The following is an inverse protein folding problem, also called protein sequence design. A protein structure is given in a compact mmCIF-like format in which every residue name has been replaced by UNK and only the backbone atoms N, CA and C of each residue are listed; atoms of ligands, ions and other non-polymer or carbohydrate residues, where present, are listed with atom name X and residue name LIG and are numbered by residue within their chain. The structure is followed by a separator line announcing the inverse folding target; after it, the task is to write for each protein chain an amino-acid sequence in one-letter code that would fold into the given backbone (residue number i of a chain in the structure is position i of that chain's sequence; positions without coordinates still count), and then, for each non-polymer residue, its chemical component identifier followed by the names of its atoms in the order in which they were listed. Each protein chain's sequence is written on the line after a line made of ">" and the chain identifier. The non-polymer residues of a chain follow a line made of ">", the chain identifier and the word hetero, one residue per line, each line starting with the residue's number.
data_IF_008825567032
#
_entry.id   IF_008825567032
#
_cell.length_a   1.000
_cell.length_b   1.000
_cell.length_c   1.000
_cell.angle_alpha   90.00
_cell.angle_beta   90.00
_cell.angle_gamma   90.00
#
_symmetry.space_group_name_H-M   'P 1'
#
loop_
_entity.id
_entity.type
_entity.pdbx_description
1 polymer ?
#
# COMPACT_ATOMS: atom_id res chain seq x y z
N UNK A 1 17.95 30.27 1.54
CA UNK A 1 18.64 29.88 0.66
C UNK A 1 18.06 29.88 -0.59
N UNK A 2 18.07 30.56 -1.91
CA UNK A 2 17.19 30.69 -2.95
C UNK A 2 17.84 28.88 -4.03
N UNK A 3 16.96 27.64 -3.98
CA UNK A 3 17.31 27.14 -4.83
C UNK A 3 17.01 27.61 -6.25
N UNK A 4 18.00 27.91 -6.94
CA UNK A 4 18.20 27.89 -8.52
C UNK A 4 17.33 26.74 -9.44
N UNK A 5 15.86 27.37 -9.42
CA UNK A 5 15.32 26.24 -10.29
C UNK A 5 15.89 26.19 -11.93
N UNK A 6 16.94 24.99 -11.89
CA UNK A 6 17.38 24.43 -13.32
C UNK A 6 16.37 24.38 -14.04
N UNK A 7 16.05 25.43 -15.26
CA UNK A 7 14.85 25.46 -15.83
C UNK A 7 15.42 24.16 -16.99
N UNK A 8 14.48 23.00 -17.22
CA UNK A 8 15.10 21.95 -17.71
C UNK A 8 14.95 20.70 -17.10
N UNK A 9 14.98 20.75 -15.08
CA UNK A 9 15.40 19.83 -14.86
C UNK A 9 13.86 18.52 -14.68
N UNK A 10 13.68 17.65 -15.65
CA UNK A 10 12.37 16.79 -15.32
C UNK A 10 12.30 15.90 -14.00
N UNK A 11 11.06 16.12 -13.54
CA UNK A 11 10.90 15.14 -12.44
C UNK A 11 10.40 13.88 -13.40
N UNK A 12 10.98 12.47 -12.77
CA UNK A 12 10.63 11.26 -13.28
C UNK A 12 10.24 10.33 -12.26
N UNK A 13 9.57 9.14 -11.70
CA UNK A 13 9.75 8.00 -11.24
C UNK A 13 8.64 6.75 -11.40
N UNK A 14 8.80 5.75 -10.99
CA UNK A 14 7.88 4.87 -10.92
C UNK A 14 7.31 4.30 -9.41
N UNK A 15 6.44 3.42 -9.74
CA UNK A 15 5.98 2.63 -8.64
C UNK A 15 6.18 1.18 -8.80
N UNK A 16 6.77 0.78 -7.80
CA UNK A 16 7.28 -0.76 -8.29
C UNK A 16 5.97 -2.02 -7.78
N UNK A 17 6.27 -1.55 -6.11
CA UNK A 17 5.27 -2.76 -5.41
C UNK A 17 4.38 -1.76 -4.43
N UNK A 18 3.65 -2.65 -3.69
CA UNK A 18 3.45 -2.40 -2.54
C UNK A 18 2.80 -3.81 -1.75
N UNK A 19 3.27 -4.12 -0.86
CA UNK A 19 3.61 -5.01 -0.47
C UNK A 19 3.92 -5.01 1.39
N UNK A 20 3.09 -5.84 2.47
CA UNK A 20 3.40 -5.93 3.55
C UNK A 20 3.35 -4.25 4.57
N UNK A 21 2.58 -3.49 3.85
CA UNK A 21 2.62 -1.97 4.29
C UNK A 21 3.43 -0.97 3.77
N UNK A 22 4.31 -1.68 3.17
CA UNK A 22 5.77 -0.99 2.17
C UNK A 22 5.21 -0.50 0.67
N UNK A 23 5.80 0.55 0.38
CA UNK A 23 5.54 0.60 -0.81
C UNK A 23 6.72 0.93 -1.56
N UNK A 24 7.18 0.51 -2.60
CA UNK A 24 8.51 0.98 -2.87
C UNK A 24 8.61 1.36 -4.63
N UNK A 25 9.32 1.56 -4.91
CA UNK A 25 9.69 2.88 -6.09
C UNK A 25 11.09 3.67 -6.36
N UNK A 26 11.25 4.70 -7.04
CA UNK A 26 12.23 5.34 -6.95
C UNK A 26 11.53 7.17 -7.48
N UNK A 27 11.85 7.84 -7.40
CA UNK A 27 11.81 9.06 -8.03
C UNK A 27 13.06 10.33 -7.94
N UNK A 28 13.10 10.92 -8.68
CA UNK A 28 14.21 11.51 -9.09
C UNK A 28 14.15 12.64 -10.06
N UNK A 29 14.75 13.91 -9.77
CA UNK A 29 15.24 15.27 -10.83
C UNK A 29 16.08 14.79 -11.62
N UNK A 30 15.80 14.69 -12.91
CA UNK A 30 16.99 14.43 -13.64
C UNK A 30 18.00 15.10 -13.93
N UNK A 31 19.43 15.25 -14.12
CA UNK A 31 20.67 16.01 -14.16
C UNK A 31 20.84 16.18 -12.35
N UNK A 32 20.11 15.86 -11.29
CA UNK A 32 20.08 16.77 -9.96
C UNK A 32 20.28 15.14 -9.25
N UNK A 33 21.95 14.97 -8.49
CA UNK A 33 21.83 14.02 -7.65
C UNK A 33 21.06 14.19 -6.29
N UNK A 34 20.61 14.91 -5.72
CA UNK A 34 20.15 15.37 -4.96
C UNK A 34 19.00 14.13 -4.64
N UNK A 35 18.69 13.53 -3.54
CA UNK A 35 17.73 12.54 -3.71
C UNK A 35 16.28 13.29 -3.07
N UNK A 36 15.36 13.37 -3.74
CA UNK A 36 13.74 13.72 -3.17
C UNK A 36 13.53 13.29 -2.08
N UNK A 37 12.58 13.99 -1.18
CA UNK A 37 11.79 13.78 0.03
C UNK A 37 10.30 13.57 -1.02
N UNK A 38 9.53 12.63 -1.26
CA UNK A 38 8.42 12.55 -1.66
C UNK A 38 7.43 11.83 -0.68
N UNK A 39 6.25 12.19 -1.04
CA UNK A 39 4.66 12.08 -0.44
C UNK A 39 3.88 10.78 -1.26
N UNK A 40 3.41 10.01 -0.93
CA UNK A 40 2.28 9.47 -1.61
C UNK A 40 0.88 9.51 -0.98
N UNK A 41 -0.01 9.82 -1.80
CA UNK A 41 -0.94 10.40 -1.75
C UNK A 41 -2.24 9.34 -2.48
N UNK A 42 -3.63 8.74 -1.74
CA UNK A 42 -4.68 8.77 -2.80
C UNK A 42 -4.95 9.91 -4.06
N UNK A 43 -5.62 9.19 -4.79
CA UNK A 43 -6.51 10.02 -5.83
C UNK A 43 -7.14 11.06 -4.91
N UNK A 44 -7.95 10.75 -4.52
CA UNK A 44 -8.47 11.98 -3.42
C UNK A 44 -8.15 12.68 -2.56
N UNK A 45 -6.61 12.63 -2.45
CA UNK A 45 -5.50 13.57 -1.99
C UNK A 45 -5.04 13.03 -0.80
N UNK A 46 -5.96 12.18 -0.17
CA UNK A 46 -5.38 11.89 1.50
C UNK A 46 -3.65 11.29 1.24
N UNK A 47 -3.15 11.83 2.18
CA UNK A 47 -1.36 10.92 2.52
C UNK A 47 -1.54 9.77 3.28
N UNK A 48 -0.91 8.91 2.48
CA UNK A 48 -0.70 7.55 2.70
C UNK A 48 0.35 7.26 3.56
N UNK A 49 2.12 8.00 3.11
CA UNK A 49 2.79 8.17 3.40
C UNK A 49 4.06 9.20 2.97
N UNK A 50 5.10 9.03 3.87
CA UNK A 50 6.55 10.10 3.44
C UNK A 50 7.71 9.25 3.38
N UNK A 51 8.37 9.00 2.61
CA UNK A 51 9.87 8.87 2.76
C UNK A 51 11.23 9.83 1.89
N UNK A 52 12.53 9.53 1.67
CA UNK A 52 13.11 9.71 1.10
C UNK A 52 13.98 8.89 0.05
N UNK A 53 13.95 8.99 -0.91
CA UNK A 53 14.27 8.24 -2.23
C UNK A 53 15.99 8.53 -2.25
N UNK A 54 16.39 7.92 -1.53
CA UNK A 54 18.17 7.38 -1.36
C UNK A 54 18.57 6.62 -1.24
N UNK A 55 17.80 5.44 -1.46
CA UNK A 55 18.57 4.30 -1.76
C UNK A 55 18.99 3.67 -3.25
N UNK A 56 19.88 3.43 -2.73
CA UNK A 56 20.88 2.64 -4.50
C UNK A 56 20.23 1.57 -5.18
N UNK A 57 20.12 1.91 -6.00
CA UNK A 57 19.86 0.50 -7.05
C UNK A 57 20.39 0.93 -8.35
N UNK A 58 20.85 -0.24 -8.56
CA UNK A 58 21.91 -0.35 -9.52
C UNK A 58 21.35 -0.43 -11.20
N UNK A 59 20.30 -0.61 -11.39
CA UNK A 59 19.44 -0.73 -12.34
C UNK A 59 19.12 0.81 -13.50
N UNK A 60 18.92 1.30 -12.09
CA UNK A 60 18.75 2.86 -12.04
C UNK A 60 19.90 3.43 -12.77
N UNK A 61 21.15 3.78 -12.11
CA UNK A 61 22.20 3.87 -12.76
C UNK A 61 22.33 3.29 -13.86
N UNK A 62 22.38 1.87 -14.35
CA UNK A 62 22.75 1.41 -15.49
C UNK A 62 21.65 2.26 -16.45
N UNK A 63 20.39 2.48 -16.25
CA UNK A 63 19.72 3.30 -17.42
C UNK A 63 19.56 5.12 -17.36
N UNK A 64 20.77 5.22 -16.60
CA UNK A 64 21.26 6.79 -16.62
C UNK A 64 19.91 7.53 -15.98
N UNK A 65 19.57 7.22 -14.60
CA UNK A 65 18.72 7.69 -14.16
C UNK A 65 20.29 8.28 -12.52
N UNK A 66 20.95 9.59 -13.10
CA UNK A 66 21.66 9.84 -12.28
C UNK A 66 22.74 9.19 -11.87
N UNK A 67 22.99 8.87 -10.59
CA UNK A 67 24.04 7.64 -9.64
C UNK A 67 23.16 6.59 -9.21
N UNK A 68 21.84 6.43 -9.28
CA UNK A 68 21.61 5.59 -8.95
C UNK A 68 20.71 5.27 -7.48
N UNK A 69 21.28 6.57 -6.86
CA UNK A 69 20.35 6.55 -5.77
C UNK A 69 19.38 7.28 -5.57
N UNK A 70 18.50 7.26 -6.28
CA UNK A 70 16.95 7.43 -6.29
C UNK A 70 15.65 6.50 -5.88
N UNK A 71 16.16 5.65 -5.39
CA UNK A 71 14.81 4.41 -4.54
C UNK A 71 14.40 4.53 -3.29
N UNK A 72 13.14 4.79 -3.01
CA UNK A 72 12.65 4.25 -2.06
C UNK A 72 11.83 3.30 -1.42
N UNK A 73 11.42 3.08 -0.45
CA UNK A 73 10.60 2.37 0.47
C UNK A 73 10.11 2.94 1.72
N UNK A 74 8.78 3.27 1.30
CA UNK A 74 8.01 3.77 2.19
C UNK A 74 7.04 3.32 3.01
N UNK A 75 7.10 3.22 4.37
CA UNK A 75 5.92 2.60 5.44
C UNK A 75 4.73 3.67 4.78
N UNK A 76 3.41 3.06 4.41
CA UNK A 76 2.47 3.60 4.14
C UNK A 76 0.69 2.99 5.14
N UNK A 77 0.03 3.73 5.25
CA UNK A 77 -0.77 3.10 5.92
C UNK A 77 -1.89 2.22 5.45
N UNK A 78 -1.40 1.05 5.03
CA UNK A 78 -2.91 0.07 4.59
C UNK A 78 -3.88 -0.01 4.80
N UNK A 79 -4.62 0.37 6.41
CA UNK A 79 -5.82 0.68 6.34
C UNK A 79 -6.71 1.86 5.21
N UNK A 80 -6.28 2.53 4.87
CA UNK A 80 -6.43 3.72 4.01
C UNK A 80 -6.23 3.50 2.47
N UNK A 81 -5.63 2.36 2.24
CA UNK A 81 -5.65 1.57 1.03
C UNK A 81 -6.67 1.22 0.54
N UNK A 82 -7.52 1.24 -0.86
CA UNK A 82 -8.41 0.68 -1.60
C UNK A 82 -7.87 0.14 -2.37
N UNK A 83 -8.37 -0.83 -2.38
CA UNK A 83 -8.37 -2.07 -3.63
C UNK A 83 -8.70 -1.04 -5.05
N UNK A 84 -8.07 -1.00 -5.94
CA UNK A 84 -8.05 -0.77 -7.25
C UNK A 84 -8.14 0.91 -7.24
N UNK A 85 -7.62 1.29 -6.27
CA UNK A 85 -7.74 2.98 -6.06
C UNK A 85 -6.26 3.03 -6.69
N UNK A 86 -5.77 4.47 -7.45
CA UNK A 86 -4.48 4.90 -7.72
C UNK A 86 -3.62 5.21 -7.05
N UNK A 87 -2.47 5.11 -6.44
CA UNK A 87 -1.78 6.04 -5.92
C UNK A 87 -1.28 7.33 -6.60
N UNK A 88 -0.56 8.32 -6.27
CA UNK A 88 0.24 9.49 -6.66
C UNK A 88 1.50 9.54 -5.55
N UNK A 89 2.58 10.22 -6.63
CA UNK A 89 3.80 10.16 -5.63
C UNK A 89 3.79 12.30 -5.77
N UNK A 90 4.04 13.02 -5.11
CA UNK A 90 4.62 14.06 -4.96
C UNK A 90 5.93 14.79 -4.36
N UNK A 91 6.64 15.57 -4.83
CA UNK A 91 7.33 16.26 -4.00
C UNK A 91 7.16 16.86 -3.02
N UNK A 92 7.41 16.56 -2.22
CA UNK A 92 7.38 16.60 -0.36
C UNK A 92 7.37 18.52 0.09
N UNK A 93 8.48 18.88 -0.75
CA UNK A 93 8.57 20.33 -0.60
C UNK A 93 7.69 21.15 -1.45
N UNK A 94 7.66 20.66 -2.50
CA UNK A 94 6.87 21.60 -3.75
C UNK A 94 5.06 21.06 -4.37
N UNK A 95 5.45 19.91 -3.34
CA UNK A 95 3.51 19.23 -3.50
C UNK A 95 3.97 19.22 -4.82
N UNK A 96 4.30 19.39 -5.76
CA UNK A 96 4.47 19.01 -7.28
C UNK A 96 4.49 17.60 -7.61
N UNK A 97 3.70 16.81 -8.84
CA UNK A 97 3.58 16.02 -9.07
C UNK A 97 3.96 15.25 -9.65
N UNK A 98 4.83 13.73 -9.76
CA UNK A 98 5.71 13.23 -9.83
C UNK A 98 5.40 12.62 -11.31
N UNK A 99 5.53 12.59 -12.35
CA UNK A 99 4.84 11.83 -13.39
C UNK A 99 5.72 10.54 -13.06
N UNK A 100 4.92 9.23 -12.78
CA UNK A 100 4.81 7.95 -12.76
C UNK A 100 3.98 7.28 -13.60
N UNK A 101 4.35 5.54 -14.19
CA UNK A 101 3.26 4.93 -14.68
C UNK A 101 2.22 4.73 -13.68
N UNK A 102 0.79 4.48 -14.00
CA UNK A 102 -0.29 4.45 -13.21
C UNK A 102 -0.60 3.14 -12.46
N UNK A 103 0.14 3.14 -11.25
CA UNK A 103 -0.27 2.27 -9.87
C UNK A 103 -1.43 2.23 -9.29
N UNK A 104 -1.94 1.02 -9.52
CA UNK A 104 -3.16 0.51 -9.30
C UNK A 104 -2.54 -0.26 -7.96
N UNK A 105 -3.48 -0.19 -6.39
CA UNK A 105 -3.23 -0.96 -5.31
C UNK A 105 -3.75 -2.40 -6.17
N UNK A 106 -3.41 -3.16 -5.95
CA UNK A 106 -3.62 -4.66 -6.06
C UNK A 106 -5.24 -4.82 -5.64
N UNK A 107 -6.16 -4.98 -6.52
CA UNK A 107 -7.42 -5.86 -5.80
C UNK A 107 -6.74 -6.84 -4.78
N UNK A 108 -7.31 -6.72 -3.86
CA UNK A 108 -7.25 -8.30 -3.40
C UNK A 108 -8.26 -9.12 -4.04
N UNK A 109 -7.35 -10.24 -4.33
CA UNK A 109 -7.68 -11.19 -5.22
C UNK A 109 -9.28 -11.30 -4.82
N UNK A 110 -10.08 -11.01 -6.21
CA UNK A 110 -11.52 -11.14 -6.65
C UNK A 110 -11.90 -12.98 -6.48
N UNK A 111 -10.94 -13.85 -6.05
CA UNK A 111 -11.08 -15.08 -5.86
C UNK A 111 -11.40 -15.89 -4.09
N UNK A 112 -11.81 -14.58 -3.19
CA UNK A 112 -11.85 -15.13 -1.84
C UNK A 112 -13.39 -14.48 -1.42
N UNK A 113 -14.02 -15.20 -1.26
CA UNK A 113 -15.49 -15.02 -0.71
C UNK A 113 -15.71 -15.59 0.46
N UNK A 114 -15.96 -14.22 1.43
CA UNK A 114 -16.31 -14.74 2.92
C UNK A 114 -17.82 -14.37 3.06
N UNK A 115 -17.97 -15.31 4.14
CA UNK A 115 -19.72 -15.31 4.37
C UNK A 115 -19.47 -15.46 6.01
N UNK A 116 -20.13 -14.72 6.82
CA UNK A 116 -20.33 -14.70 7.71
C UNK A 116 -21.79 -15.90 8.17
N UNK A 117 -20.94 -17.10 8.77
CA UNK A 117 -22.18 -18.39 9.03
C UNK A 117 -22.94 -18.02 10.65
N UNK A 118 -22.79 -17.32 11.34
CA UNK A 118 -22.79 -17.63 12.78
C UNK A 118 -22.16 -16.22 13.69
N UNK A 119 -23.22 -15.77 14.58
CA UNK A 119 -22.48 -15.18 16.04
C UNK A 119 -22.99 -15.12 16.88
N UNK A 120 -22.56 -16.06 17.66
CA UNK A 120 -22.70 -16.50 19.08
C UNK A 120 -21.91 -15.53 20.75
N UNK A 121 -23.00 -15.09 21.06
CA UNK A 121 -22.41 -14.04 22.17
C UNK A 121 -21.37 -12.92 21.44
N UNK A 122 -19.84 -12.80 21.57
CA UNK A 122 -18.79 -12.87 21.34
C UNK A 122 -17.94 -13.61 20.21
N UNK A 123 -18.53 -14.51 19.62
CA UNK A 123 -18.10 -15.27 18.78
C UNK A 123 -18.56 -15.62 17.67
N UNK A 124 -17.64 -14.98 16.29
CA UNK A 124 -18.23 -14.81 14.74
C UNK A 124 -17.18 -16.01 14.44
N UNK A 125 -18.32 -16.92 13.67
CA UNK A 125 -17.44 -17.88 12.85
C UNK A 125 -18.07 -17.66 11.14
N UNK A 126 -17.05 -17.52 10.13
CA UNK A 126 -16.82 -17.12 9.00
C UNK A 126 -16.72 -18.78 7.78
N UNK A 127 -16.60 -18.26 7.06
CA UNK A 127 -16.22 -19.45 5.78
C UNK A 127 -15.58 -18.37 4.84
N UNK A 128 -14.04 -18.98 4.29
CA UNK A 128 -13.90 -18.08 3.60
C UNK A 128 -13.71 -19.41 2.01
N UNK A 129 -14.01 -18.74 0.86
CA UNK A 129 -14.06 -19.63 -0.12
C UNK A 129 -13.16 -19.13 -1.62
N UNK A 130 -12.72 -19.91 -2.31
CA UNK A 130 -11.47 -19.39 -3.24
C UNK A 130 -12.02 -20.09 -4.45
N UNK A 131 -11.69 -19.81 -5.69
CA UNK A 131 -11.46 -20.41 -6.87
C UNK A 131 -10.11 -21.18 -7.12
N UNK A 132 -9.17 -20.79 -5.89
CA UNK A 132 -7.98 -21.34 -6.14
C UNK A 132 -7.69 -22.11 -4.62
N UNK A 133 -6.69 -22.60 -4.84
CA UNK A 133 -5.94 -23.31 -2.48
C UNK A 133 -5.72 -22.01 -1.96
N UNK A 134 -6.42 -21.54 -0.94
CA UNK A 134 -6.26 -20.97 0.04
C UNK A 134 -4.74 -20.39 0.34
N UNK A 135 -4.09 -21.21 0.78
CA UNK A 135 -2.92 -21.39 1.20
C UNK A 135 -2.47 -20.26 2.83
N UNK A 136 -1.44 -19.28 2.35
CA UNK A 136 -1.56 -18.66 3.71
C UNK A 136 -1.75 -17.53 3.72
N UNK A 137 -2.53 -16.46 4.39
CA UNK A 137 -3.64 -15.52 4.10
C UNK A 137 -3.94 -15.20 5.67
N UNK A 138 -3.83 -13.65 5.65
CA UNK A 138 -4.21 -12.91 6.41
C UNK A 138 -5.92 -11.95 6.70
N UNK A 139 -6.54 -12.76 7.06
CA UNK A 139 -8.29 -12.16 6.98
C UNK A 139 -8.17 -11.09 8.33
N UNK A 140 -8.44 -9.82 8.02
CA UNK A 140 -8.51 -8.57 8.46
C UNK A 140 -9.90 -8.32 9.03
N UNK A 141 -10.96 -8.18 10.06
CA UNK A 141 -12.19 -7.74 10.25
C UNK A 141 -12.01 -6.55 10.45
N UNK A 142 -12.99 -5.78 9.65
CA UNK A 142 -13.02 -4.20 9.87
C UNK A 142 -14.77 -3.88 10.07
N UNK A 143 -14.78 -2.57 10.74
CA UNK A 143 -16.27 -2.10 10.60
C UNK A 143 -15.67 -0.81 10.24
N UNK A 144 -16.70 -0.18 9.75
CA UNK A 144 -17.18 1.62 10.09
C UNK A 144 -15.99 2.42 10.66
N UNK A 145 -15.58 1.85 11.82
CA UNK A 145 -14.51 2.15 12.84
C UNK A 145 -13.06 2.08 13.07
N UNK A 146 -12.99 0.97 11.94
CA UNK A 146 -11.71 0.56 11.60
C UNK A 146 -11.35 -1.05 11.45
N UNK A 147 -10.08 -1.58 11.43
CA UNK A 147 -9.92 -2.99 11.36
C UNK A 147 -10.07 -2.94 13.15
N UNK A 148 -10.71 -4.01 13.62
CA UNK A 148 -10.90 -4.60 14.95
C UNK A 148 -9.91 -6.07 15.25
N UNK A 149 -10.10 -6.53 13.99
CA UNK A 149 -9.26 -7.76 14.61
C UNK A 149 -8.59 -8.53 13.02
N UNK A 150 -7.44 -8.99 13.24
CA UNK A 150 -6.58 -9.81 12.28
C UNK A 150 -6.35 -11.20 12.56
N UNK A 151 -6.55 -12.41 11.88
CA UNK A 151 -5.74 -13.77 12.16
C UNK A 151 -4.96 -14.34 10.74
N UNK A 152 -4.05 -14.71 10.84
CA UNK A 152 -3.31 -15.69 10.05
C UNK A 152 -3.83 -16.81 10.03
N UNK A 153 -4.74 -17.09 8.77
CA UNK A 153 -5.38 -18.58 8.17
C UNK A 153 -4.91 -19.49 7.26
N UNK A 154 -4.25 -20.55 7.12
CA UNK A 154 -4.05 -21.72 6.58
C UNK A 154 -5.01 -22.44 5.93
N UNK A 155 -4.77 -23.01 4.37
CA UNK A 155 -5.59 -24.26 4.53
C UNK A 155 -5.03 -24.68 3.11
N UNK A 156 -5.12 -25.74 2.64
CA UNK A 156 -4.65 -26.79 1.67
C UNK A 156 -5.87 -27.08 0.56
N UNK A 157 -6.96 -26.33 0.74
CA UNK A 157 -8.04 -26.51 0.16
C UNK A 157 -8.93 -25.16 -0.64
N UNK A 158 -9.63 -25.49 -1.07
CA UNK A 158 -10.70 -23.97 -2.21
C UNK A 158 -11.78 -22.96 -0.45
N UNK A 159 -11.70 -23.99 0.33
CA UNK A 159 -12.25 -23.68 1.60
C UNK A 159 -11.74 -23.94 3.18
N UNK A 160 -12.67 -22.56 3.72
CA UNK A 160 -11.85 -22.54 4.78
C UNK A 160 -12.77 -22.24 6.28
N UNK A 161 -13.53 -23.20 7.12
CA UNK A 161 -13.99 -22.95 8.05
C UNK A 161 -13.44 -22.14 9.89
N UNK A 162 -13.77 -20.97 9.82
CA UNK A 162 -12.86 -20.54 11.37
C UNK A 162 -13.50 -19.39 12.17
N UNK A 163 -13.48 -19.24 12.90
CA UNK A 163 -13.74 -18.15 14.25
C UNK A 163 -13.05 -17.09 14.45
N UNK A 164 -13.15 -16.03 14.67
CA UNK A 164 -12.49 -14.45 15.52
C UNK A 164 -13.61 -14.56 16.95
N UNK A 165 -13.06 -14.00 17.95
CA UNK A 165 -13.91 -13.26 19.44
C UNK A 165 -13.52 -11.71 18.97
N UNK A 166 -15.16 -11.31 18.67
CA UNK A 166 -15.34 -10.02 18.32
C UNK A 166 -15.30 -9.13 20.38
N UNK A 167 -14.71 -8.11 19.58
CA UNK A 167 -14.45 -7.22 21.22
C UNK A 167 -15.49 -6.87 21.54
N UNK A 168 -15.67 -6.55 22.88
CA UNK A 168 -16.58 -6.18 23.51
C UNK A 168 -17.40 -4.47 23.41
N UNK A 169 -16.60 -3.47 22.76
CA UNK A 169 -17.26 -2.78 22.20
C UNK A 169 -18.01 -2.87 20.89
N UNK A 170 -18.00 -4.14 20.08
CA UNK A 170 -18.96 -4.05 19.03
C UNK A 170 -20.15 -4.38 19.51
N UNK A 171 -20.35 -5.11 20.84
CA UNK A 171 -21.60 -5.66 21.42
C UNK A 171 -22.55 -4.86 21.68
N UNK A 172 -22.28 -4.00 22.29
CA UNK A 172 -22.66 -2.83 23.21
C UNK A 172 -23.77 -1.79 22.47
N UNK A 173 -23.75 -1.91 20.96
CA UNK A 173 -24.58 -1.35 20.39
C UNK A 173 -25.60 -1.73 19.50
N UNK A 174 -26.10 -2.47 20.40
CA UNK A 174 -27.68 -2.84 19.93
C UNK A 174 -28.66 -1.80 21.07
#
# INVERSE_FOLDING_TARGET
>A
MNRITNKGAKLAGSIDSVEGGCLTGWAALLGDKSPLCVNVYTEEGELLGSGKADIHRADLAEHGINDGVHAFAIDINEDKLIPGSVVQLRVAESNEKIPTNRFEIPKLNQHFHADILNVEGNKLSFRLSSSEIIGSQVVRFASNKGVFSEKPVHSDSRELYDYIWLPAELLNNS
#
